data_IF_526986966949
#
_entry.id   IF_526986966949
#
_cell.length_a   1.000
_cell.length_b   1.000
_cell.length_c   1.000
_cell.angle_alpha   90.00
_cell.angle_beta   90.00
_cell.angle_gamma   90.00
#
_symmetry.space_group_name_H-M   'P 1'
#
loop_
_entity.id
_entity.type
_entity.pdbx_description
1 polymer ?
#
# COMPACT_ATOMS: atom_id res chain seq x y z
N UNK A 1 1.31 15.73 4.42
CA UNK A 1 2.14 14.94 3.81
C UNK A 1 3.25 16.14 2.88
N UNK A 2 4.81 15.66 2.73
CA UNK A 2 5.18 16.71 2.06
C UNK A 2 5.65 15.86 0.62
N UNK A 3 5.01 16.41 -0.43
CA UNK A 3 5.32 15.49 -1.52
C UNK A 3 6.51 15.65 -2.27
N UNK A 4 7.14 16.50 -2.10
CA UNK A 4 8.73 16.30 -2.56
C UNK A 4 9.72 14.88 -1.81
N UNK A 5 9.07 14.68 -0.96
CA UNK A 5 9.72 13.23 -0.17
C UNK A 5 8.71 12.01 -0.31
N UNK A 6 7.99 12.34 -0.70
CA UNK A 6 6.89 11.25 -1.85
C UNK A 6 7.56 10.57 -2.96
N UNK A 7 8.53 9.25 -3.22
CA UNK A 7 8.98 8.16 -4.08
C UNK A 7 7.95 8.72 -5.28
N UNK A 8 8.61 8.75 -6.35
CA UNK A 8 7.70 9.04 -7.53
C UNK A 8 7.66 7.10 -8.28
N UNK A 9 7.42 7.00 -9.38
CA UNK A 9 7.20 5.86 -9.75
C UNK A 9 8.37 5.28 -10.15
N UNK A 10 9.37 5.61 -10.70
CA UNK A 10 10.67 5.38 -10.93
C UNK A 10 11.10 4.71 -9.71
N UNK A 11 11.51 5.88 -8.90
CA UNK A 11 11.83 5.55 -7.63
C UNK A 11 11.24 4.17 -6.61
N UNK A 12 9.68 3.98 -6.62
CA UNK A 12 9.03 3.14 -6.15
C UNK A 12 9.42 1.95 -6.73
N UNK A 13 9.58 1.96 -7.93
CA UNK A 13 9.89 0.49 -8.47
C UNK A 13 11.46 0.35 -8.28
N UNK A 14 11.92 1.28 -7.91
CA UNK A 14 13.70 0.43 -7.70
C UNK A 14 13.84 0.54 -6.49
N UNK A 15 13.32 0.94 -5.22
CA UNK A 15 12.79 0.74 -3.65
C UNK A 15 12.48 -0.48 -3.81
N UNK A 16 11.38 -0.84 -4.57
CA UNK A 16 10.82 -2.37 -4.07
C UNK A 16 11.91 -3.73 -4.93
N UNK A 17 12.50 -3.49 -6.14
CA UNK A 17 13.11 -4.08 -6.40
C UNK A 17 14.58 -4.35 -5.29
N UNK A 18 14.98 -3.21 -4.69
CA UNK A 18 15.54 -3.31 -3.93
C UNK A 18 15.48 -3.86 -2.71
N UNK A 19 14.59 -3.92 -2.16
CA UNK A 19 13.91 -4.90 -1.05
C UNK A 19 14.32 -6.19 -1.27
N UNK A 20 14.33 -6.91 -2.55
CA UNK A 20 14.41 -8.08 -2.64
C UNK A 20 15.71 -8.94 -2.61
N UNK A 21 16.72 -7.82 -3.17
CA UNK A 21 18.62 -7.65 -3.52
C UNK A 21 19.07 -7.62 -1.96
N UNK A 22 18.55 -6.90 -0.87
CA UNK A 22 19.19 -6.94 0.50
C UNK A 22 19.15 -8.23 1.32
N UNK A 23 17.97 -8.79 1.14
CA UNK A 23 18.16 -9.59 1.93
C UNK A 23 17.31 -10.84 1.92
N UNK A 24 17.31 -12.30 2.81
CA UNK A 24 16.23 -13.16 2.29
C UNK A 24 14.92 -12.64 3.49
N UNK A 25 14.94 -11.56 4.10
CA UNK A 25 13.90 -11.31 4.63
C UNK A 25 12.88 -10.28 3.77
N UNK A 26 13.69 -9.42 2.80
CA UNK A 26 13.47 -8.89 2.02
C UNK A 26 12.66 -8.94 1.12
N UNK A 27 13.38 -10.62 0.24
CA UNK A 27 12.30 -11.49 -0.46
C UNK A 27 11.53 -11.63 -0.08
N UNK A 28 11.13 -12.16 1.49
CA UNK A 28 9.80 -12.25 1.90
C UNK A 28 8.80 -11.21 2.18
N UNK A 29 9.44 -10.31 2.47
CA UNK A 29 8.63 -8.56 2.72
C UNK A 29 8.34 -8.17 1.18
N UNK A 30 9.19 -8.07 0.05
CA UNK A 30 8.87 -7.72 -1.21
C UNK A 30 6.91 -7.44 -1.70
N UNK A 31 6.34 -8.64 -1.26
CA UNK A 31 5.03 -7.76 -1.99
C UNK A 31 4.57 -7.85 -0.54
N UNK A 32 4.73 -8.01 0.58
CA UNK A 32 4.46 -6.52 1.96
C UNK A 32 4.38 -4.90 1.17
N UNK A 33 5.38 -4.98 0.52
CA UNK A 33 5.61 -3.53 -0.12
C UNK A 33 5.00 -3.18 -0.85
N UNK A 34 4.96 -4.22 -1.55
CA UNK A 34 4.20 -4.02 -3.00
C UNK A 34 2.37 -4.11 -2.63
N UNK A 35 2.23 -4.64 -1.33
CA UNK A 35 0.61 -4.21 -1.23
C UNK A 35 0.53 -2.86 -0.62
N UNK A 36 1.35 -1.85 -0.04
CA UNK A 36 1.35 -0.57 0.42
C UNK A 36 1.53 0.07 -0.79
N UNK A 37 2.37 -0.16 -2.11
CA UNK A 37 2.29 0.87 -3.11
C UNK A 37 1.53 0.38 -3.91
N UNK A 38 0.55 -1.00 -4.27
CA UNK A 38 0.17 -1.44 -5.44
C UNK A 38 -1.59 -1.17 -5.09
N UNK A 39 -1.62 -1.18 -3.55
CA UNK A 39 -2.90 -1.24 -3.04
C UNK A 39 -3.34 -0.44 -1.76
N UNK A 40 -2.45 0.75 -1.65
CA UNK A 40 -2.81 1.86 -0.62
C UNK A 40 -2.97 1.05 0.47
N UNK A 41 -2.48 0.02 0.86
CA UNK A 41 -2.77 -0.81 2.31
C UNK A 41 -1.71 0.35 3.21
N UNK A 42 -2.30 0.31 4.64
CA UNK A 42 -1.71 0.49 5.97
C UNK A 42 -0.38 -0.81 6.08
N UNK A 43 0.62 -0.52 6.73
CA UNK A 43 1.38 -1.91 7.51
C UNK A 43 0.36 -3.27 7.99
N UNK A 44 -0.08 -2.41 9.22
CA UNK A 44 -0.83 -3.17 10.10
C UNK A 44 -1.84 -4.14 8.84
N UNK A 45 -2.49 -3.58 8.23
CA UNK A 45 -3.62 -4.02 7.41
C UNK A 45 -2.49 -5.04 6.58
N UNK A 46 -1.36 -5.00 6.14
CA UNK A 46 -0.61 -5.73 5.62
C UNK A 46 -0.31 -7.02 6.11
N UNK A 47 0.24 -6.85 7.19
CA UNK A 47 0.90 -7.96 8.18
C UNK A 47 -0.73 -8.88 8.55
N UNK A 48 -1.62 -8.10 8.59
CA UNK A 48 -3.09 -8.89 9.21
C UNK A 48 -3.43 -9.83 7.96
N UNK A 49 -2.80 -9.31 6.41
CA UNK A 49 -3.65 -9.70 5.42
C UNK A 49 -3.62 -11.38 5.12
N UNK A 50 -4.24 -12.48 5.11
CA UNK A 50 -4.65 -13.93 4.78
C UNK A 50 -4.84 -14.25 3.57
N UNK A 51 -4.49 -15.08 3.37
CA UNK A 51 -4.43 -15.95 1.71
C UNK A 51 -5.95 -15.82 1.19
N UNK A 52 -7.11 -16.31 2.28
CA UNK A 52 -8.54 -15.86 2.11
C UNK A 52 -9.18 -14.65 1.58
N UNK A 53 -8.50 -13.65 2.20
CA UNK A 53 -9.06 -12.59 1.71
C UNK A 53 -8.17 -11.73 0.23
N UNK A 54 -7.47 -13.13 -0.32
CA UNK A 54 -7.06 -12.47 -1.62
C UNK A 54 -7.92 -13.10 -2.53
N UNK A 55 -8.53 -12.26 -3.83
CA UNK A 55 -8.93 -13.23 -5.28
C UNK A 55 -7.40 -12.71 -6.81
N UNK A 56 -6.49 -13.72 -6.68
CA UNK A 56 -5.58 -13.60 -7.17
C UNK A 56 -5.81 -14.62 -8.52
N UNK A 57 -6.58 -13.98 -9.78
CA UNK A 57 -6.69 -14.72 -11.06
C UNK A 57 -5.13 -14.78 -11.80
N UNK A 58 -5.11 -15.84 -12.41
CA UNK A 58 -4.05 -15.98 -13.47
C UNK A 58 -3.60 -14.94 -14.46
N UNK A 59 -4.63 -14.37 -14.54
CA UNK A 59 -4.42 -13.17 -15.34
C UNK A 59 -5.28 -11.71 -15.21
N UNK A 60 -5.19 -10.32 -15.53
CA UNK A 60 -5.55 -9.08 -15.30
C UNK A 60 -5.56 -8.94 -13.43
N UNK A 61 -6.68 -7.87 -13.66
CA UNK A 61 -6.77 -7.23 -12.02
C UNK A 61 -7.69 -8.20 -10.93
N UNK A 62 -6.90 -8.32 -10.14
CA UNK A 62 -7.12 -9.19 -8.76
C UNK A 62 -8.04 -8.40 -7.94
N UNK A 63 -8.51 -8.88 -6.65
CA UNK A 63 -8.74 -7.89 -5.22
C UNK A 63 -8.74 -8.80 -3.77
N UNK A 64 -8.04 -7.60 -3.20
CA UNK A 64 -8.20 -7.52 -1.66
C UNK A 64 -9.17 -7.19 -0.82
N UNK A 65 -9.93 -8.25 -0.09
CA UNK A 65 -10.93 -8.06 1.01
C UNK A 65 -10.57 -7.75 1.81
N UNK A 66 -10.17 -6.31 2.54
CA UNK A 66 -9.43 -6.45 4.01
C UNK A 66 -11.27 -5.76 5.15
N UNK A 67 -11.40 -6.70 6.47
CA UNK A 67 -11.93 -6.60 6.90
C UNK A 67 -11.75 -6.20 8.14
N UNK A 68 -10.31 -6.31 8.78
CA UNK A 68 -9.74 -5.54 10.30
C UNK A 68 -8.35 -5.53 9.86
N UNK A 69 -7.91 -4.68 10.89
CA UNK A 69 -6.47 -4.35 11.06
C UNK A 69 -6.31 -4.25 12.54
N UNK A 70 -5.05 -4.86 12.42
CA UNK A 70 -4.27 -4.91 13.92
C UNK A 70 -3.06 -4.47 14.28
N UNK A 71 -3.29 -3.20 14.83
CA UNK A 71 -1.97 -2.61 14.98
C UNK A 71 -1.46 -2.90 15.84
N UNK A 72 -0.30 -2.21 15.58
CA UNK A 72 0.84 -2.62 17.01
C UNK A 72 0.55 -1.93 18.07
N UNK A 73 0.36 -2.38 19.56
CA UNK A 73 0.46 -1.80 20.39
C UNK A 73 1.16 -2.04 21.63
N UNK A 74 1.70 -1.41 22.30
CA UNK A 74 2.30 -2.29 23.30
C UNK A 74 1.73 -2.89 24.06
N UNK A 75 2.45 -4.15 25.10
CA UNK A 75 1.80 -5.21 26.07
C UNK A 75 0.78 -4.91 27.32
N UNK A 76 1.25 -3.55 27.42
CA UNK A 76 0.83 -3.22 28.66
C UNK A 76 -0.54 -2.15 28.93
N UNK A 77 -0.88 -2.37 27.26
CA UNK A 77 -2.24 -1.29 26.68
C UNK A 77 -3.51 -1.93 26.09
N UNK A 78 -2.96 -3.56 26.20
CA UNK A 78 -4.25 -4.16 25.91
C UNK A 78 -4.45 -5.38 26.84
N UNK A 79 -5.65 -5.56 26.97
CA UNK A 79 -6.54 -6.45 27.75
C UNK A 79 -5.89 -8.02 28.38
N UNK A 80 -5.46 -7.89 26.75
CA UNK A 80 -4.74 -9.86 27.20
C UNK A 80 -3.32 -10.03 26.79
N UNK A 81 -3.00 -8.99 27.38
CA UNK A 81 -1.22 -8.42 27.28
C UNK A 81 -0.62 -9.30 26.01
N UNK A 82 -1.43 -8.51 24.68
CA UNK A 82 -0.89 -9.00 23.43
C UNK A 82 -0.31 -7.72 22.93
N UNK A 83 0.91 -8.03 22.27
CA UNK A 83 1.59 -6.17 21.70
C UNK A 83 0.47 -5.62 20.14
N UNK A 84 -0.78 -6.46 20.51
CA UNK A 84 -1.43 -5.73 18.90
C UNK A 84 -3.21 -6.34 19.18
N UNK A 85 -3.67 -5.45 19.11
CA UNK A 85 -5.42 -5.51 18.99
C UNK A 85 -5.83 -6.02 17.95
N UNK A 86 -6.65 -6.49 18.10
CA UNK A 86 -7.77 -6.54 16.48
C UNK A 86 -8.84 -5.57 16.28
N UNK A 87 -9.06 -4.94 15.34
CA UNK A 87 -9.67 -3.70 15.75
C UNK A 87 -10.61 -4.09 13.96
N UNK A 88 -11.74 -3.39 14.02
CA UNK A 88 -12.31 -2.97 13.08
C UNK A 88 -11.86 -2.25 11.79
N UNK A 89 -12.47 -1.91 10.92
CA UNK A 89 -12.03 -1.17 9.81
C UNK A 89 -12.14 0.66 10.76
N UNK A 90 -10.97 1.39 10.84
CA UNK A 90 -11.75 2.50 11.38
C UNK A 90 -12.54 3.31 10.90
N UNK A 91 -13.52 3.23 11.63
CA UNK A 91 -15.15 4.39 11.69
C UNK A 91 -15.71 3.67 10.61
N UNK A 92 -15.55 2.11 10.43
CA UNK A 92 -16.90 1.17 9.76
C UNK A 92 -17.24 0.72 11.11
N UNK A 93 -18.52 -0.06 10.50
CA UNK A 93 -19.12 -1.17 11.11
C UNK A 93 -18.52 -2.40 11.36
N UNK A 94 -18.45 -2.98 12.37
CA UNK A 94 -17.15 -4.30 12.62
C UNK A 94 -17.46 -5.24 11.92
N UNK A 95 -18.58 -5.27 10.69
CA UNK A 95 -18.55 -6.02 10.15
C UNK A 95 -18.27 -5.76 8.18
N UNK A 96 -18.11 -4.32 8.23
CA UNK A 96 -17.89 -3.57 6.76
C UNK A 96 -16.38 -4.41 6.40
N UNK A 97 -16.46 -4.85 5.08
CA UNK A 97 -15.12 -5.00 4.60
C UNK A 97 -14.67 -4.00 3.56
N UNK A 98 -13.94 -4.06 3.28
CA UNK A 98 -13.02 -2.47 1.83
C UNK A 98 -12.49 -3.66 0.93
N UNK A 99 -13.09 -3.41 -0.07
CA UNK A 99 -12.60 -4.60 -1.84
C UNK A 99 -11.94 -3.50 -1.98
N UNK A 100 -10.27 -4.01 -2.15
CA UNK A 100 -9.31 -3.25 -2.91
C UNK A 100 -8.85 -3.78 -4.39
N UNK A 101 -9.28 -3.52 -5.54
CA UNK A 101 -9.07 -3.75 -6.50
C UNK A 101 -7.02 -3.25 -6.59
N UNK A 102 -6.38 -4.63 -7.23
CA UNK A 102 -4.85 -4.57 -7.02
C UNK A 102 -4.68 -4.83 -8.96
N UNK A 103 -3.49 -4.41 -9.26
CA UNK A 103 -3.07 -4.44 -10.59
C UNK A 103 -2.35 -5.68 -11.05
N UNK A 104 -2.29 -6.29 -11.89
CA UNK A 104 -1.82 -7.36 -12.48
C UNK A 104 -0.18 -7.88 -11.96
N UNK A 105 0.49 -6.70 -11.44
CA UNK A 105 1.98 -6.60 -11.31
C UNK A 105 1.89 -7.00 -10.36
N UNK A 106 0.77 -6.42 -8.85
CA UNK A 106 0.87 -7.30 -7.29
C UNK A 106 0.00 -8.62 -7.27
N UNK A 107 -0.52 -8.78 -8.50
CA UNK A 107 -1.09 -10.04 -8.57
C UNK A 107 0.10 -11.24 -8.72
N UNK A 108 0.64 -11.03 -9.45
CA UNK A 108 2.07 -11.95 -9.67
C UNK A 108 3.17 -12.14 -8.47
N UNK A 109 3.58 -10.45 -7.85
CA UNK A 109 4.25 -10.05 -6.67
C UNK A 109 3.43 -11.37 -5.94
N UNK A 110 1.85 -11.26 -5.22
CA UNK A 110 1.42 -12.09 -4.31
C UNK A 110 1.04 -13.05 -4.92
N UNK A 111 1.15 -13.80 -5.85
CA UNK A 111 1.16 -15.53 -6.32
C UNK A 111 2.98 -15.98 -6.12
N UNK A 112 3.69 -15.26 -6.14
CA UNK A 112 4.87 -15.97 -6.80
C UNK A 112 5.55 -16.05 -4.87
N UNK A 113 5.08 -14.95 -4.17
CA UNK A 113 5.34 -14.71 -2.19
C UNK A 113 4.58 -16.30 -2.22
N UNK A 114 3.37 -16.33 -2.45
CA UNK A 114 2.77 -17.95 -2.20
C UNK A 114 3.44 -19.16 -2.33
N UNK A 115 4.10 -19.22 -3.57
CA UNK A 115 4.63 -20.32 -4.17
C UNK A 115 6.10 -20.36 -3.75
N UNK A 116 6.88 -19.30 -3.29
CA UNK A 116 7.83 -19.30 -2.53
C UNK A 116 7.48 -19.58 -0.88
N UNK A 117 6.98 -18.99 -0.99
CA UNK A 117 6.68 -18.68 0.70
C UNK A 117 5.36 -19.72 1.74
N UNK A 118 4.41 -19.70 0.95
CA UNK A 118 3.27 -20.20 1.10
C UNK A 118 2.87 -19.37 2.33
N UNK A 119 2.05 -20.00 3.72
CA UNK A 119 1.33 -18.85 4.75
C UNK A 119 1.90 -19.34 5.56
N UNK A 120 1.34 -18.58 6.80
CA UNK A 120 1.77 -18.79 8.21
C UNK A 120 0.89 -19.87 8.84
N UNK A 121 0.48 -20.59 9.76
CA UNK A 121 -0.40 -21.48 10.31
C UNK A 121 -2.13 -21.10 10.55
N UNK A 122 -2.22 -19.43 10.62
CA UNK A 122 -3.31 -18.99 10.66
C UNK A 122 -4.02 -18.21 9.53
N UNK A 123 -3.08 -18.89 8.42
CA UNK A 123 -3.28 -18.42 6.69
C UNK A 123 -2.92 -16.72 6.53
N UNK A 124 -2.31 -16.21 7.70
CA UNK A 124 -1.54 -14.90 7.03
C UNK A 124 -0.25 -15.65 5.69
N UNK A 125 -0.47 -14.49 5.06
CA UNK A 125 0.99 -14.14 3.63
C UNK A 125 1.82 -13.79 4.43
N UNK A 126 2.10 -12.97 5.76
CA UNK A 126 3.52 -12.64 6.04
C UNK A 126 4.13 -12.96 7.54
N UNK A 127 4.82 -13.63 7.43
CA UNK A 127 5.31 -13.49 8.68
C UNK A 127 6.89 -13.28 9.13
N UNK A 128 6.56 -12.82 10.49
CA UNK A 128 7.91 -12.75 11.61
C UNK A 128 9.04 -13.54 10.78
N UNK A 129 10.48 -13.67 11.02
CA UNK A 129 11.30 -14.76 11.08
C UNK A 129 11.49 -15.81 11.80
N UNK A 130 11.06 -15.48 13.20
CA UNK A 130 10.74 -16.83 14.43
C UNK A 130 9.38 -17.22 14.00
N UNK A 131 8.47 -16.89 12.84
CA UNK A 131 6.89 -17.01 13.42
C UNK A 131 6.35 -16.08 13.88
N UNK A 132 4.63 -15.87 14.29
CA UNK A 132 4.04 -15.14 14.42
C UNK A 132 3.30 -13.75 13.59
N UNK A 133 3.63 -12.45 14.39
CA UNK A 133 3.05 -11.36 12.96
C UNK A 133 4.25 -10.66 12.63
N UNK A 134 4.62 -10.25 11.61
CA UNK A 134 5.44 -9.26 10.96
C UNK A 134 5.60 -8.02 11.70
N UNK A 135 6.48 -7.24 12.74
CA UNK A 135 6.40 -6.40 13.41
C UNK A 135 7.05 -5.35 12.72
N UNK A 136 6.85 -3.81 13.40
CA UNK A 136 7.33 -2.65 12.77
C UNK A 136 8.67 -2.23 12.44
N UNK A 137 9.25 -2.82 13.66
CA UNK A 137 10.85 -3.15 13.39
C UNK A 137 11.50 -4.21 12.22
N UNK A 138 11.12 -5.03 12.34
CA UNK A 138 11.52 -5.97 10.84
C UNK A 138 11.28 -5.27 9.83
N UNK A 139 10.30 -4.74 9.13
CA UNK A 139 10.29 -3.93 7.95
C UNK A 139 10.43 -2.75 7.85
N UNK A 140 10.89 -2.14 8.83
CA UNK A 140 11.22 -1.16 9.06
C UNK A 140 13.54 -0.74 8.64
N UNK A 141 14.02 -2.03 9.18
CA UNK A 141 15.08 -2.66 8.85
C UNK A 141 15.31 -3.13 7.44
N UNK A 142 14.45 -3.83 6.97
CA UNK A 142 14.69 -3.87 5.26
C UNK A 142 14.43 -2.50 4.42
N UNK A 143 13.53 -1.55 4.92
CA UNK A 143 13.09 -0.66 4.08
C UNK A 143 14.74 0.37 4.10
N UNK A 144 15.05 0.69 5.47
CA UNK A 144 16.27 1.61 5.24
C UNK A 144 17.62 0.63 4.60
N UNK A 145 17.79 -0.57 4.59
CA UNK A 145 18.41 -1.28 3.62
C UNK A 145 18.10 -1.05 2.38
N UNK A 146 16.66 -1.12 1.99
CA UNK A 146 16.67 -1.30 0.59
C UNK A 146 16.85 0.59 0.38
N UNK A 147 16.63 1.66 1.14
CA UNK A 147 16.81 2.87 1.06
C UNK A 147 18.44 3.42 0.41
N UNK A 148 18.97 2.91 1.22
CA UNK A 148 20.39 2.66 1.24
C UNK A 148 21.02 2.62 0.15
N UNK A 149 20.31 0.95 -0.81
CA UNK A 149 20.95 0.38 -1.66
C UNK A 149 20.21 1.43 -3.60
N UNK A 150 19.21 1.90 -3.17
CA UNK A 150 18.48 2.27 -4.51
C UNK A 150 18.50 3.58 -4.69
N UNK A 151 18.50 4.41 -3.02
CA UNK A 151 18.75 6.30 -3.59
C UNK A 151 20.33 6.70 -3.59
N UNK A 152 20.56 7.32 -4.27
CA UNK A 152 21.74 8.38 -3.97
C UNK A 152 22.08 8.58 -2.65
N UNK A 153 23.72 8.48 -2.09
CA UNK A 153 23.71 8.99 -0.96
C UNK A 153 23.08 10.54 -0.64
N UNK A 154 22.82 11.46 -1.66
CA UNK A 154 22.25 12.60 -1.58
C UNK A 154 20.82 12.73 -0.99
N UNK A 155 20.43 12.18 -1.81
CA UNK A 155 18.66 11.16 -1.77
C UNK A 155 18.45 10.80 -0.24
N UNK A 156 19.51 9.76 0.16
CA UNK A 156 19.26 8.97 1.53
C UNK A 156 19.66 9.81 2.66
N UNK A 157 20.14 11.26 2.75
CA UNK A 157 20.37 12.04 3.60
C UNK A 157 19.28 12.98 3.77
N UNK A 158 18.28 12.68 3.08
CA UNK A 158 16.78 13.23 2.99
C UNK A 158 15.96 12.63 3.08
N UNK A 159 14.36 13.22 4.04
CA UNK A 159 13.34 12.56 4.22
C UNK A 159 12.30 11.12 3.19
N UNK A 160 13.38 11.83 1.90
CA UNK A 160 12.62 10.75 0.62
C UNK A 160 12.36 9.45 1.18
N UNK A 161 11.47 8.83 1.12
CA UNK A 161 10.82 7.24 1.33
C UNK A 161 11.11 7.06 2.54
N UNK A 162 11.42 8.00 3.86
CA UNK A 162 12.30 7.99 4.71
C UNK A 162 11.19 6.49 5.81
N UNK A 163 10.64 6.40 5.70
CA UNK A 163 9.25 5.24 6.26
C UNK A 163 8.64 5.02 5.17
N UNK A 164 8.29 3.59 5.54
CA UNK A 164 7.75 2.48 4.71
C UNK A 164 6.12 2.96 4.09
N UNK A 165 5.58 4.04 4.75
CA UNK A 165 4.58 4.69 4.56
C UNK A 165 4.17 5.35 3.53
N UNK A 166 5.89 5.56 3.28
CA UNK A 166 5.58 6.46 2.34
C UNK A 166 5.02 6.14 0.54
N UNK A 167 5.79 4.74 0.51
CA UNK A 167 4.76 4.37 -0.40
C UNK A 167 3.67 4.08 -0.49
N UNK A 168 2.35 4.22 0.56
CA UNK A 168 1.13 4.29 0.67
C UNK A 168 1.06 5.81 -0.01
N UNK A 169 1.71 6.79 0.37
CA UNK A 169 1.67 8.13 -0.34
C UNK A 169 1.96 8.62 -1.74
N UNK A 170 2.91 7.47 -2.07
CA UNK A 170 3.19 7.53 -3.45
C UNK A 170 1.94 6.47 -4.54
N UNK A 171 1.08 5.51 -3.86
CA UNK A 171 -0.11 4.74 -4.29
C UNK A 171 -0.64 6.05 -4.47
N UNK A 172 -1.51 6.48 -3.32
CA UNK A 172 -2.52 7.65 -3.34
C UNK A 172 -2.36 8.77 -4.34
N UNK A 173 -0.76 9.43 -4.41
CA UNK A 173 -0.49 10.14 -4.98
C UNK A 173 -0.41 9.75 -7.11
N UNK A 174 -0.17 8.66 -6.99
CA UNK A 174 -0.26 7.97 -8.13
C UNK A 174 -1.86 8.04 -9.02
N UNK A 175 -2.61 7.22 -7.94
CA UNK A 175 -3.92 7.01 -8.51
C UNK A 175 -4.79 8.60 -8.98
N UNK A 176 -4.59 9.41 -8.02
CA UNK A 176 -4.98 10.84 -8.11
C UNK A 176 -4.17 11.42 -9.73
N UNK A 177 -2.94 11.28 -9.65
CA UNK A 177 -2.11 11.93 -10.76
C UNK A 177 -2.41 11.12 -11.90
N UNK A 178 -2.83 10.26 -12.22
CA UNK A 178 -3.81 9.43 -13.24
C UNK A 178 -5.14 9.27 -13.66
N UNK A 179 -5.69 10.78 -12.87
CA UNK A 179 -6.85 10.76 -13.15
C UNK A 179 -7.90 9.99 -12.18
N UNK A 180 -7.86 9.28 -11.34
CA UNK A 180 -9.29 8.30 -10.70
C UNK A 180 -9.90 9.15 -9.74
N UNK A 181 -10.79 8.81 -9.95
CA UNK A 181 -12.01 9.70 -9.21
C UNK A 181 -11.16 10.00 -7.67
N UNK A 182 -11.61 10.54 -7.20
CA UNK A 182 -11.27 11.01 -5.67
C UNK A 182 -12.06 10.71 -4.62
N UNK A 183 -13.26 10.34 -4.65
CA UNK A 183 -14.16 9.15 -4.22
C UNK A 183 -13.92 7.79 -3.95
N UNK A 184 -13.77 7.30 -5.54
CA UNK A 184 -12.89 6.06 -5.22
C UNK A 184 -11.33 5.97 -4.84
N UNK A 185 -10.59 7.18 -4.80
CA UNK A 185 -9.05 6.98 -4.23
C UNK A 185 -9.50 6.86 -2.66
N UNK A 186 -10.62 7.82 -2.23
CA UNK A 186 -10.78 7.37 -0.69
C UNK A 186 -11.36 6.30 -0.44
N UNK A 187 -11.78 5.66 -1.25
CA UNK A 187 -12.52 3.71 -0.92
C UNK A 187 -11.55 3.15 -0.98
N UNK A 188 -10.74 3.23 -1.98
CA UNK A 188 -9.67 1.94 -1.78
C UNK A 188 -8.63 1.95 -1.07
N UNK A 189 -8.39 3.59 -0.42
CA UNK A 189 -7.31 3.74 0.45
C UNK A 189 -7.77 4.05 2.08
N UNK A 190 -9.23 3.53 1.86
CA UNK A 190 -9.63 3.62 3.04
C UNK A 190 -9.30 5.06 4.01
N UNK A 191 -9.89 6.04 3.13
CA UNK A 191 -9.80 7.34 3.84
C UNK A 191 -11.29 8.04 3.80
N UNK A 192 -11.61 8.68 4.59
CA UNK A 192 -12.84 9.76 4.39
C UNK A 192 -12.37 10.87 3.21
N UNK A 193 -13.39 11.05 2.59
CA UNK A 193 -12.81 12.30 1.84
C UNK A 193 -12.25 13.04 2.34
N UNK A 194 -12.93 14.03 3.41
CA UNK A 194 -12.21 15.12 4.29
C UNK A 194 -10.55 14.79 4.43
N UNK A 195 -10.51 13.69 4.95
CA UNK A 195 -8.84 13.03 5.32
C UNK A 195 -8.18 12.80 3.70
N UNK A 196 -8.92 12.51 2.61
CA UNK A 196 -8.51 12.78 1.48
C UNK A 196 -8.04 14.67 0.97
N UNK A 197 -8.81 15.16 1.06
CA UNK A 197 -8.92 16.85 0.57
C UNK A 197 -7.99 17.14 1.46
N UNK A 198 -7.42 16.76 2.95
CA UNK A 198 -6.57 17.54 3.89
C UNK A 198 -5.22 17.46 3.66
N UNK A 199 -5.03 16.02 2.98
CA UNK A 199 -3.49 15.46 2.73
C UNK A 199 -3.32 15.90 1.36
N UNK A 200 -4.27 15.64 0.69
CA UNK A 200 -3.84 15.50 -1.26
C UNK A 200 -4.49 16.61 -1.89
N UNK A 201 -4.60 18.02 -0.50
CA UNK A 201 -5.40 19.22 -1.80
C UNK A 201 -4.41 19.77 -2.80
N UNK A 202 -3.32 19.77 -2.51
CA UNK A 202 -2.16 20.06 -3.76
C UNK A 202 -1.81 19.45 -4.87
N UNK A 203 -2.28 18.04 -4.57
CA UNK A 203 -2.12 17.32 -6.01
C UNK A 203 -3.92 17.66 -6.41
N UNK A 204 -4.52 17.39 -6.15
CA UNK A 204 -6.37 17.32 -6.31
C UNK A 204 -6.51 18.92 -7.24
N UNK A 205 -6.18 20.26 -6.41
CA UNK A 205 -6.12 21.51 -7.51
C UNK A 205 -5.03 21.37 -9.02
N UNK A 206 -4.37 20.68 -8.98
CA UNK A 206 -2.96 21.11 -10.35
C UNK A 206 -3.69 20.05 -11.21
N UNK A 207 -4.98 19.42 -11.22
CA UNK A 207 -5.89 18.73 -12.61
C UNK A 207 -6.35 19.77 -13.49
N UNK A 208 -6.66 20.93 -13.25
CA UNK A 208 -7.26 22.05 -13.59
C UNK A 208 -7.23 21.64 -15.39
N UNK A 209 -6.23 21.92 -16.02
CA UNK A 209 -6.12 21.40 -17.56
C UNK A 209 -6.27 20.12 -18.14
N UNK A 210 -6.05 19.00 -17.68
CA UNK A 210 -6.46 17.66 -17.37
C UNK A 210 -7.97 17.65 -17.42
N UNK A 211 -8.54 18.03 -16.53
CA UNK A 211 -10.13 18.19 -16.43
C UNK A 211 -10.85 18.59 -17.67
N UNK A 212 -10.29 19.74 -18.34
CA UNK A 212 -10.83 20.51 -19.22
C UNK A 212 -10.36 19.92 -20.52
N UNK A 213 -9.00 19.10 -20.74
CA UNK A 213 -9.35 18.43 -21.87
C UNK A 213 -10.32 17.04 -22.09
N UNK A 214 -10.48 16.55 -20.53
CA UNK A 214 -11.50 15.18 -20.84
C UNK A 214 -13.02 16.14 -20.93
N UNK A 215 -13.44 17.13 -20.75
CA UNK A 215 -14.32 17.53 -20.68
C UNK A 215 -14.57 18.39 -22.28
N UNK A 216 -13.43 18.62 -22.98
CA UNK A 216 -13.12 18.57 -24.46
C UNK A 216 -13.98 17.37 -25.32
N UNK A 217 -13.10 16.35 -25.16
CA UNK A 217 -13.19 15.47 -25.55
C UNK A 217 -14.31 14.63 -25.40
N UNK A 218 -15.14 14.78 -24.47
CA UNK A 218 -16.23 14.35 -24.17
C UNK A 218 -17.44 15.22 -24.40
N UNK A 219 -17.21 16.46 -24.90
CA UNK A 219 -18.33 17.34 -25.95
C UNK A 219 -18.20 17.22 -26.71
N UNK A 220 -16.74 16.65 -27.83
CA UNK A 220 -16.17 16.58 -29.56
C UNK A 220 -17.24 15.01 -29.48
N UNK A 221 -16.88 13.84 -28.63
CA UNK A 221 -17.38 12.71 -28.89
C UNK A 221 -18.94 12.80 -29.17
N UNK A 222 -19.77 13.56 -28.74
CA UNK A 222 -21.07 13.86 -29.18
C UNK A 222 -21.41 14.35 -30.23
N UNK A 223 -20.55 15.06 -30.97
CA UNK A 223 -21.06 15.99 -32.45
C UNK A 223 -20.55 14.92 -33.44
N UNK A 224 -19.85 13.44 -33.18
CA UNK A 224 -19.63 12.51 -34.11
C UNK A 224 -20.78 11.18 -34.10
N UNK A 225 -21.65 11.48 -33.13
CA UNK A 225 -22.64 10.57 -32.98
C UNK A 225 -24.19 10.94 -33.41
#
# INVERSE_FOLDING_TARGET
VDFEFVPGPEQASELLAAVQEVSARGRHLHAFFGCMYYAAMRPAEVAGLKRSNCKLPAQGWGELVLSKSRPEVGSGWTDDGKSYEERGLKRRARKATRPVPIPPVLVAMLRAHLDEHGTAPDGRLFRAARGGRVRSTEYTEVWQAARVKALSAEEVETPLADVPYSLRHACVSLWIKAGVDPVEVARRAGHSPAVLWKFYAKLLRGHQDASNRMIDAALEARRDA
#
